data_IF_055678951464
#
_entry.id   IF_055678951464
#
_cell.length_a   1.000
_cell.length_b   1.000
_cell.length_c   1.000
_cell.angle_alpha   90.00
_cell.angle_beta   90.00
_cell.angle_gamma   90.00
#
_symmetry.space_group_name_H-M   'P 1'
#
loop_
_entity.id
_entity.type
_entity.pdbx_description
1 polymer ?
#
# COMPACT_ATOMS: atom_id res chain seq x y z
N UNK A 1 20.38 2.12 17.57
CA UNK A 1 19.37 3.11 17.85
C UNK A 1 18.71 3.08 16.79
N UNK A 2 17.06 3.31 16.77
CA UNK A 2 15.98 2.59 15.81
C UNK A 2 16.52 3.59 14.67
N UNK A 3 15.70 3.49 13.82
CA UNK A 3 16.47 4.52 12.40
C UNK A 3 15.11 5.72 12.28
N UNK A 4 15.93 6.64 12.11
CA UNK A 4 14.33 7.88 12.48
C UNK A 4 14.12 8.33 10.93
N UNK A 5 12.73 7.94 11.05
CA UNK A 5 11.82 8.12 9.86
C UNK A 5 11.05 9.96 9.85
N UNK A 6 11.09 10.97 8.87
CA UNK A 6 10.39 11.62 7.95
C UNK A 6 9.32 11.25 7.43
N UNK A 7 7.97 11.43 7.34
CA UNK A 7 7.00 11.01 6.70
C UNK A 7 6.28 12.70 5.75
N UNK A 8 6.64 12.41 4.59
CA UNK A 8 6.60 13.41 3.81
C UNK A 8 5.11 13.39 3.41
N UNK A 9 4.30 14.17 3.14
CA UNK A 9 3.31 14.49 3.12
C UNK A 9 2.61 13.47 4.25
N UNK A 10 1.44 14.22 4.73
CA UNK A 10 0.72 13.39 5.94
C UNK A 10 -0.96 13.63 5.59
N UNK A 11 -1.45 13.29 3.79
CA UNK A 11 -2.49 13.00 3.52
C UNK A 11 -2.93 11.33 4.27
N UNK A 12 -4.19 10.94 3.70
CA UNK A 12 -4.57 9.87 3.99
C UNK A 12 -3.62 8.82 4.57
N UNK A 13 -2.81 8.43 3.86
CA UNK A 13 -1.87 7.18 3.84
C UNK A 13 -0.90 7.41 4.70
N UNK A 14 -0.29 8.77 4.79
CA UNK A 14 0.86 9.52 6.28
C UNK A 14 0.35 9.39 7.49
N UNK A 15 -0.84 9.67 7.31
CA UNK A 15 -1.47 9.39 8.94
C UNK A 15 -1.78 7.80 9.24
N UNK A 16 -2.05 7.48 8.46
CA UNK A 16 -2.79 5.90 8.70
C UNK A 16 -1.29 4.64 8.56
N UNK A 17 0.08 5.08 7.92
CA UNK A 17 0.69 4.78 7.97
C UNK A 17 1.67 5.18 9.77
N UNK A 18 1.55 6.36 10.21
CA UNK A 18 1.58 6.75 11.18
C UNK A 18 1.11 6.18 12.49
N UNK A 19 -0.02 5.56 12.23
CA UNK A 19 -1.27 4.71 13.29
C UNK A 19 -0.30 3.28 13.33
N UNK A 20 -0.44 2.82 11.74
CA UNK A 20 0.47 1.49 11.69
C UNK A 20 2.09 1.45 12.42
N UNK A 21 3.05 2.63 12.57
CA UNK A 21 4.23 2.16 12.88
C UNK A 21 3.97 2.58 14.32
N UNK A 22 3.01 3.72 14.96
CA UNK A 22 2.88 4.00 16.08
C UNK A 22 2.51 2.87 17.13
N UNK A 23 1.76 1.88 16.38
CA UNK A 23 0.87 0.74 17.01
C UNK A 23 2.47 -0.26 17.33
N UNK A 24 3.54 -0.65 16.76
CA UNK A 24 4.44 -1.51 16.40
C UNK A 24 5.62 -1.37 17.16
N UNK A 25 6.26 0.10 16.93
CA UNK A 25 7.50 0.24 17.01
C UNK A 25 8.41 -0.17 15.91
N UNK A 26 9.75 -0.35 16.35
CA UNK A 26 10.39 -0.44 15.48
C UNK A 26 11.38 0.59 14.99
N UNK A 27 10.81 1.78 14.42
CA UNK A 27 11.48 2.66 13.38
C UNK A 27 10.72 3.92 14.80
N UNK A 28 11.99 5.34 14.83
CA UNK A 28 11.18 6.42 15.39
C UNK A 28 10.56 6.95 14.48
N UNK A 29 9.51 7.92 13.96
CA UNK A 29 8.96 8.61 12.99
C UNK A 29 9.31 10.13 14.54
N UNK A 30 10.52 11.03 13.71
CA UNK A 30 10.76 12.34 14.43
C UNK A 30 10.28 13.59 13.57
N UNK A 31 9.71 13.31 12.58
CA UNK A 31 9.13 14.28 11.75
C UNK A 31 8.09 14.41 10.79
N UNK A 32 7.03 15.29 10.81
CA UNK A 32 6.35 15.08 9.44
C UNK A 32 6.21 16.35 8.71
N UNK A 33 6.18 16.51 7.57
CA UNK A 33 6.42 17.43 6.43
C UNK A 33 4.66 17.55 6.14
N UNK A 34 3.82 18.58 6.00
CA UNK A 34 2.67 18.57 5.47
C UNK A 34 2.64 20.03 4.86
N UNK A 35 2.36 20.59 4.11
CA UNK A 35 2.31 21.75 3.60
C UNK A 35 0.76 22.35 3.21
N UNK A 36 -0.70 21.25 3.33
CA UNK A 36 -1.73 21.62 2.52
C UNK A 36 -2.99 21.69 4.29
N UNK A 37 -2.00 21.35 4.97
CA UNK A 37 -2.88 21.78 6.66
C UNK A 37 -2.30 21.93 7.75
N UNK A 38 -2.77 22.94 8.37
CA UNK A 38 -1.60 23.61 9.70
C UNK A 38 -1.55 22.13 10.67
N UNK A 39 -0.97 22.30 12.03
CA UNK A 39 -0.72 21.45 12.85
C UNK A 39 -2.03 20.95 13.49
N UNK A 40 -2.63 22.40 13.32
CA UNK A 40 -3.86 22.02 14.66
C UNK A 40 -4.97 20.85 13.86
N UNK A 41 -5.37 21.25 12.42
CA UNK A 41 -5.91 20.42 12.01
C UNK A 41 -5.51 19.01 11.32
N UNK A 42 -4.24 19.05 11.51
CA UNK A 42 -3.48 17.71 11.43
C UNK A 42 -3.68 16.65 12.21
N UNK A 43 -3.68 17.28 13.67
CA UNK A 43 -3.69 16.65 14.86
C UNK A 43 -5.20 16.01 14.88
N UNK A 44 -6.24 16.76 14.42
CA UNK A 44 -7.74 16.91 14.76
C UNK A 44 -8.00 15.70 13.38
N UNK A 45 -7.81 15.39 12.90
CA UNK A 45 -7.68 15.11 11.48
C UNK A 45 -7.04 13.50 11.48
N UNK A 46 -5.91 13.11 12.71
CA UNK A 46 -5.12 12.34 12.96
C UNK A 46 -6.27 11.69 13.99
N UNK A 47 -7.35 12.62 15.32
CA UNK A 47 -7.56 11.94 15.98
C UNK A 47 -8.78 11.28 15.76
N UNK A 48 -9.62 11.91 15.01
CA UNK A 48 -11.05 11.60 14.23
C UNK A 48 -10.95 11.64 12.82
N UNK A 49 -10.92 10.45 12.09
CA UNK A 49 -10.55 9.71 10.90
C UNK A 49 -12.52 9.34 10.97
N UNK A 50 -12.87 9.38 9.69
CA UNK A 50 -14.45 9.00 9.42
C UNK A 50 -14.78 7.79 9.11
N UNK A 51 -14.11 7.10 8.89
CA UNK A 51 -13.68 5.68 8.31
C UNK A 51 -13.00 5.00 9.29
N UNK A 52 -12.04 4.98 9.94
CA UNK A 52 -10.73 4.46 10.36
C UNK A 52 -11.28 4.73 11.99
N UNK A 53 -12.30 5.46 12.76
CA UNK A 53 -12.44 5.27 13.77
C UNK A 53 -11.37 6.43 14.75
N UNK A 54 -11.96 7.14 15.99
CA UNK A 54 -10.94 7.57 16.76
C UNK A 54 -9.74 6.87 16.96
N UNK A 55 -7.89 7.31 17.17
CA UNK A 55 -6.86 7.19 17.21
C UNK A 55 -6.47 7.57 18.40
N UNK A 56 -5.85 7.01 19.52
CA UNK A 56 -5.53 7.82 20.42
C UNK A 56 -6.52 8.83 21.55
N UNK A 57 -7.41 8.70 21.21
CA UNK A 57 -8.00 9.28 21.69
C UNK A 57 -7.85 10.03 23.20
N UNK A 58 -8.08 11.83 23.05
CA UNK A 58 -7.17 12.47 23.93
C UNK A 58 -6.13 12.51 24.22
N UNK A 59 -5.47 11.64 22.88
CA UNK A 59 -3.90 11.93 23.70
C UNK A 59 -3.12 12.49 22.42
N UNK A 60 -3.71 12.90 21.79
CA UNK A 60 -3.02 13.73 20.86
C UNK A 60 -3.18 15.37 20.94
N UNK A 61 -2.26 16.10 20.95
CA UNK A 61 -2.00 17.30 21.19
C UNK A 61 -1.04 18.03 20.20
N UNK A 62 -0.69 19.32 20.49
CA UNK A 62 -0.01 19.76 19.77
C UNK A 62 0.65 20.93 20.32
N UNK A 63 1.92 21.28 20.72
CA UNK A 63 2.24 22.95 20.72
C UNK A 63 3.91 23.48 20.13
N UNK A 64 3.59 24.78 19.76
CA UNK A 64 4.10 25.43 18.51
C UNK A 64 4.24 24.21 17.43
N UNK A 65 5.94 24.06 17.17
CA UNK A 65 5.57 22.98 16.04
C UNK A 65 5.53 21.37 16.36
N UNK A 66 5.68 21.05 17.39
CA UNK A 66 5.69 19.64 17.57
C UNK A 66 3.87 19.35 18.37
N UNK A 67 4.11 18.05 17.11
CA UNK A 67 2.70 17.11 17.42
C UNK A 67 2.94 15.96 18.59
N UNK A 68 2.16 16.09 19.88
CA UNK A 68 2.09 14.78 20.50
C UNK A 68 1.15 13.91 20.49
N UNK A 69 1.80 12.33 20.28
CA UNK A 69 1.16 11.55 20.25
C UNK A 69 1.42 10.52 21.48
N UNK A 70 0.16 10.40 22.19
CA UNK A 70 0.16 9.38 23.56
C UNK A 70 1.73 9.95 24.13
N UNK A 71 2.74 11.11 24.43
CA UNK A 71 3.85 10.84 25.08
C UNK A 71 5.13 10.93 23.60
N UNK A 72 4.42 10.20 22.56
CA UNK A 72 5.52 10.55 20.98
C UNK A 72 5.22 11.69 20.54
N UNK A 73 6.83 12.38 20.91
CA UNK A 73 6.50 13.99 20.22
C UNK A 73 7.43 14.15 19.15
N UNK A 74 6.65 14.53 17.83
CA UNK A 74 7.05 14.48 16.37
C UNK A 74 6.91 16.07 16.05
N UNK A 75 8.46 16.06 14.87
CA UNK A 75 8.22 17.55 15.10
C UNK A 75 7.04 17.79 13.54
N UNK A 76 6.67 19.08 13.34
CA UNK A 76 5.85 19.34 12.15
C UNK A 76 6.03 20.18 11.19
N UNK A 77 6.44 20.23 10.15
CA UNK A 77 6.96 20.34 9.21
C UNK A 77 5.99 21.26 8.02
N UNK A 78 6.40 22.61 7.66
CA UNK A 78 5.77 22.91 6.16
C UNK A 78 6.60 23.35 5.43
N UNK A 79 7.86 22.02 4.70
CA UNK A 79 8.44 22.58 4.17
C UNK A 79 8.14 22.21 2.81
N UNK A 80 7.99 23.10 1.56
CA UNK A 80 7.25 23.02 0.22
C UNK A 80 8.70 22.30 -0.88
N UNK A 81 10.06 22.77 -0.40
CA UNK A 81 11.23 22.05 -0.92
C UNK A 81 11.55 20.76 -0.66
N UNK A 82 11.86 19.86 -1.08
CA UNK A 82 12.64 18.56 -0.38
C UNK A 82 13.94 18.90 0.17
N UNK A 83 15.18 19.69 -0.45
CA UNK A 83 15.67 20.12 -0.18
C UNK A 83 16.34 20.88 1.19
N UNK A 84 15.53 21.90 1.24
CA UNK A 84 14.98 22.36 2.57
C UNK A 84 15.10 21.86 4.09
N UNK A 85 14.16 20.63 4.06
CA UNK A 85 14.24 20.21 4.77
C UNK A 85 15.60 19.97 5.84
N UNK A 86 15.26 19.79 7.12
CA UNK A 86 16.27 19.67 7.93
C UNK A 86 16.90 18.23 8.94
N UNK A 87 16.60 17.41 7.22
CA UNK A 87 17.17 15.95 7.40
C UNK A 87 18.22 15.89 8.75
N UNK A 88 19.31 16.31 8.25
CA UNK A 88 20.51 16.06 9.21
C UNK A 88 20.66 16.68 10.79
N UNK A 89 19.96 17.86 10.55
CA UNK A 89 19.78 18.27 12.20
C UNK A 89 18.53 17.17 12.92
N UNK A 90 17.47 16.75 12.33
CA UNK A 90 16.47 15.69 13.03
C UNK A 90 17.33 14.43 12.67
N UNK A 91 18.47 13.81 12.45
CA UNK A 91 19.21 12.52 12.25
C UNK A 91 18.25 11.59 11.47
N UNK A 92 17.32 12.35 10.21
CA UNK A 92 16.46 11.19 9.44
C UNK A 92 17.63 10.22 8.58
N UNK A 93 17.01 9.64 8.48
CA UNK A 93 18.00 8.18 7.64
C UNK A 93 17.19 7.51 6.74
N UNK A 94 15.84 7.81 7.06
CA UNK A 94 14.62 7.18 5.92
C UNK A 94 13.50 8.14 5.48
N UNK A 95 13.25 8.37 4.60
CA UNK A 95 11.86 9.09 4.32
C UNK A 95 10.83 7.66 3.67
N UNK A 96 9.70 7.97 4.22
CA UNK A 96 8.46 7.54 3.62
C UNK A 96 7.95 8.84 3.09
N UNK A 97 7.34 8.72 1.87
CA UNK A 97 7.02 9.68 0.71
C UNK A 97 5.69 9.44 0.18
N UNK A 98 4.79 10.10 0.73
CA UNK A 98 3.42 9.85 1.37
C UNK A 98 2.36 11.23 0.10
N UNK A 99 3.04 12.43 -0.38
CA UNK A 99 2.52 13.32 -1.31
C UNK A 99 1.75 12.73 -2.31
N UNK A 100 1.94 11.82 -3.00
CA UNK A 100 1.59 11.07 -4.26
C UNK A 100 1.94 12.35 -5.80
N UNK A 101 2.94 13.16 -5.46
CA UNK A 101 3.96 13.89 -6.68
C UNK A 101 5.32 13.40 -6.37
N UNK A 102 5.66 13.02 -5.70
CA UNK A 102 7.54 12.36 -6.32
C UNK A 102 7.20 11.09 -6.88
N UNK A 103 7.48 10.85 -7.49
CA UNK A 103 6.86 9.65 -8.45
C UNK A 103 7.95 9.25 -9.37
N UNK A 104 8.83 9.91 -9.27
CA UNK A 104 10.05 9.42 -10.33
C UNK A 104 11.48 9.64 -9.47
N UNK A 105 12.43 9.11 -9.95
CA UNK A 105 13.98 8.85 -9.48
C UNK A 105 14.58 10.47 -9.22
N UNK A 106 14.44 10.80 -10.77
CA UNK A 106 14.42 12.61 -10.50
C UNK A 106 13.98 13.66 -9.27
N UNK A 107 12.87 13.13 -9.16
CA UNK A 107 11.98 13.81 -7.82
C UNK A 107 12.01 13.09 -6.76
N UNK A 108 13.07 12.10 -6.47
CA UNK A 108 12.86 11.70 -5.11
C UNK A 108 14.36 11.86 -4.81
N UNK A 109 15.89 11.67 -5.86
CA UNK A 109 16.73 12.61 -5.85
C UNK A 109 17.31 13.06 -4.60
N UNK A 110 16.66 14.28 -4.39
CA UNK A 110 16.84 15.46 -3.77
C UNK A 110 17.12 15.47 -2.07
N UNK A 111 16.19 13.99 -1.94
CA UNK A 111 15.84 13.55 -0.64
C UNK A 111 17.04 13.17 -0.17
N UNK A 112 18.07 12.07 -1.21
CA UNK A 112 19.54 11.34 -1.00
C UNK A 112 20.39 12.24 -1.05
N UNK A 113 20.10 13.32 -1.50
CA UNK A 113 21.21 14.26 -1.97
C UNK A 113 21.52 15.07 -0.68
N UNK A 114 20.61 15.35 0.07
CA UNK A 114 20.23 16.20 0.80
C UNK A 114 20.52 15.45 2.50
N UNK A 115 21.31 14.22 1.99
CA UNK A 115 21.58 13.14 3.23
C UNK A 115 20.97 11.82 3.63
N UNK A 116 19.40 11.78 3.32
CA UNK A 116 18.67 10.61 3.72
C UNK A 116 19.27 9.37 2.68
N UNK A 117 19.61 8.36 4.00
CA UNK A 117 19.79 6.91 3.43
C UNK A 117 18.87 6.12 2.54
N UNK A 118 17.58 6.37 2.58
CA UNK A 118 16.77 5.82 2.11
C UNK A 118 15.45 6.11 1.81
N UNK A 119 15.07 6.21 0.25
CA UNK A 119 13.52 6.51 0.46
C UNK A 119 12.70 5.35 -0.06
N UNK A 120 11.48 5.49 0.64
CA UNK A 120 10.27 4.44 0.90
C UNK A 120 8.96 5.13 0.41
N UNK A 121 8.37 4.37 -1.02
CA UNK A 121 7.08 5.73 -1.62
C UNK A 121 6.03 4.60 -1.69
N UNK A 122 5.12 5.44 -1.34
CA UNK A 122 3.97 5.22 -1.17
C UNK A 122 3.07 4.88 -2.50
N UNK A 123 3.34 4.92 -3.49
CA UNK A 123 3.05 4.70 -4.87
C UNK A 123 3.81 3.95 -5.89
N UNK A 124 3.62 3.50 -6.72
CA UNK A 124 4.41 3.23 -8.20
C UNK A 124 5.10 4.01 -8.64
N UNK A 125 6.60 3.79 -8.63
CA UNK A 125 7.24 4.44 -9.34
C UNK A 125 7.78 3.72 -10.88
N UNK A 126 7.66 4.49 -11.67
CA UNK A 126 8.09 3.61 -13.33
C UNK A 126 9.42 3.44 -13.32
N UNK A 127 10.28 4.60 -13.20
CA UNK A 127 11.67 4.46 -13.60
C UNK A 127 12.65 2.96 -13.07
N UNK A 128 13.14 2.93 -14.09
CA UNK A 128 14.16 1.65 -14.00
C UNK A 128 15.37 1.30 -12.74
N UNK A 129 15.17 0.16 -12.01
CA UNK A 129 16.25 0.00 -10.69
C UNK A 129 15.23 0.57 -9.57
N UNK A 130 14.02 0.75 -9.33
CA UNK A 130 13.38 1.05 -8.60
C UNK A 130 12.61 0.19 -8.01
N UNK A 131 12.63 -1.13 -7.47
CA UNK A 131 11.72 -2.30 -7.21
C UNK A 131 10.78 -1.97 -6.07
N UNK A 132 9.81 -2.35 -7.13
CA UNK A 132 8.16 -2.61 -6.84
C UNK A 132 8.26 -3.68 -5.68
N UNK A 133 8.05 -3.41 -4.51
CA UNK A 133 8.04 -4.65 -3.05
C UNK A 133 6.73 -4.58 -2.73
N UNK A 134 6.28 -5.80 -2.80
CA UNK A 134 5.54 -6.60 -2.36
C UNK A 134 5.37 -7.61 -0.79
N UNK A 135 5.23 -6.98 0.21
CA UNK A 135 5.75 -7.96 1.01
C UNK A 135 5.15 -9.21 1.03
N UNK A 136 5.93 -9.98 1.37
CA UNK A 136 5.21 -11.70 1.31
C UNK A 136 5.22 -12.55 -0.13
N UNK A 137 5.47 -11.49 -1.26
CA UNK A 137 5.52 -11.64 -2.45
C UNK A 137 6.80 -12.03 -3.48
N UNK A 138 7.58 -10.93 -3.30
CA UNK A 138 9.18 -10.58 -3.49
C UNK A 138 10.00 -9.66 -2.86
N UNK A 139 9.76 -9.59 -1.37
CA UNK A 139 10.55 -8.93 -0.91
C UNK A 139 12.16 -9.12 -0.43
N UNK A 140 12.38 -10.04 -1.09
CA UNK A 140 14.10 -10.93 -1.41
C UNK A 140 14.55 -9.95 -2.30
N UNK A 141 13.52 -9.32 -3.50
CA UNK A 141 14.32 -8.52 -4.12
C UNK A 141 14.94 -7.48 -3.62
N UNK A 142 14.61 -6.71 -2.23
CA UNK A 142 15.40 -5.53 -1.86
C UNK A 142 16.60 -6.07 -1.40
N UNK A 143 17.49 -5.06 -1.93
CA UNK A 143 19.20 -5.59 -1.59
C UNK A 143 19.63 -3.64 -1.64
N UNK A 144 19.57 -3.95 0.14
CA UNK A 144 20.14 -2.44 0.81
C UNK A 144 21.59 -2.13 -0.04
N UNK A 145 22.73 -2.96 -0.75
CA UNK A 145 23.39 -2.11 -1.60
C UNK A 145 23.27 -1.49 -2.65
N UNK A 146 22.36 -1.71 -3.14
CA UNK A 146 21.60 -1.13 -4.62
C UNK A 146 20.44 -0.55 -4.68
N UNK A 147 19.43 -0.81 -3.73
CA UNK A 147 18.30 -0.08 -3.63
C UNK A 147 18.12 1.11 -3.04
N UNK A 148 18.70 2.35 -3.41
CA UNK A 148 18.62 3.42 -2.36
C UNK A 148 16.92 4.33 -2.47
N UNK A 149 15.92 3.53 -3.39
CA UNK A 149 14.49 4.17 -3.57
C UNK A 149 13.63 2.86 -3.85
N UNK A 150 12.61 2.24 -3.05
CA UNK A 150 12.06 1.71 -3.24
C UNK A 150 10.67 2.12 -2.98
N UNK A 151 9.73 1.32 -3.73
CA UNK A 151 8.29 1.60 -3.34
C UNK A 151 7.07 0.27 -2.99
N UNK A 152 6.35 0.44 -2.17
CA UNK A 152 5.45 -0.45 -1.53
C UNK A 152 4.55 -1.06 -2.76
N UNK A 153 4.53 -0.19 -4.15
CA UNK A 153 3.88 -0.79 -4.80
C UNK A 153 2.21 0.26 -4.95
N UNK A 154 1.29 -0.67 -5.03
CA UNK A 154 -0.34 0.13 -5.05
C UNK A 154 -0.89 -0.76 -3.59
N UNK A 155 -2.16 -0.33 -3.38
CA UNK A 155 -2.79 -1.01 -2.62
C UNK A 155 -3.66 -2.27 -3.35
N UNK A 156 -3.89 -2.00 -4.49
CA UNK A 156 -4.57 -2.67 -5.26
C UNK A 156 -3.51 -4.32 -5.65
N UNK A 157 -2.36 -3.58 -6.55
CA UNK A 157 -1.22 -4.35 -6.71
C UNK A 157 -0.81 -5.76 -5.26
N UNK A 158 -0.86 -4.86 -3.97
CA UNK A 158 -0.74 -5.66 -3.02
C UNK A 158 -1.64 -6.67 -2.81
N UNK A 159 -2.85 -6.17 -2.90
CA UNK A 159 -3.85 -7.35 -2.83
C UNK A 159 -3.97 -8.18 -4.05
N UNK A 160 -3.92 -8.20 -4.87
CA UNK A 160 -3.88 -9.27 -6.38
C UNK A 160 -2.43 -10.23 -6.61
N UNK A 161 -1.35 -9.55 -5.92
CA UNK A 161 0.10 -10.12 -6.31
C UNK A 161 0.30 -11.81 -5.01
N UNK A 162 -0.55 -11.43 -3.92
CA UNK A 162 -0.45 -12.81 -3.32
C UNK A 162 -0.95 -13.64 -3.92
N UNK A 163 -2.32 -13.66 -4.23
CA UNK A 163 -3.35 -14.09 -4.61
C UNK A 163 -2.75 -14.95 -5.93
N UNK A 164 -2.14 -14.43 -7.14
CA UNK A 164 -1.79 -14.53 -8.44
C UNK A 164 -0.59 -15.21 -8.08
N UNK A 165 0.73 -15.06 -6.94
CA UNK A 165 1.57 -15.70 -7.14
C UNK A 165 1.16 -16.98 -6.79
N UNK A 166 0.85 -17.14 -5.08
CA UNK A 166 0.35 -18.59 -5.07
C UNK A 166 -0.20 -19.49 -5.90
N UNK A 167 -1.06 -18.94 -7.18
CA UNK A 167 -2.09 -19.55 -8.00
C UNK A 167 -0.80 -20.33 -9.16
N UNK A 168 -0.03 -18.88 -9.57
CA UNK A 168 0.41 -19.12 -10.45
C UNK A 168 2.14 -20.16 -9.73
N UNK A 169 2.47 -20.46 -8.59
CA UNK A 169 3.20 -21.59 -8.34
C UNK A 169 2.74 -22.54 -7.96
N UNK A 170 1.67 -22.91 -7.82
CA UNK A 170 1.38 -24.33 -7.28
C UNK A 170 0.42 -24.67 -8.49
N UNK A 171 -0.45 -24.14 -9.56
CA UNK A 171 -1.14 -24.31 -10.42
C UNK A 171 -0.36 -23.81 -11.87
N UNK A 172 0.29 -22.79 -12.33
CA UNK A 172 0.56 -22.06 -13.03
C UNK A 172 -0.89 -21.38 -14.00
N UNK A 173 -0.07 -20.17 -13.92
CA UNK A 173 -1.23 -19.00 -14.87
C UNK A 173 -0.72 -18.95 -16.04
N UNK A 174 -2.17 -18.81 -17.31
CA UNK A 174 -1.98 -19.09 -18.62
C UNK A 174 -1.93 -17.27 -18.94
N UNK A 175 -3.10 -17.20 -18.65
CA UNK A 175 -3.43 -15.93 -18.93
C UNK A 175 -4.82 -14.88 -17.80
N UNK A 176 -4.94 -14.20 -17.27
CA UNK A 176 -5.95 -13.95 -16.97
C UNK A 176 -6.68 -12.20 -17.16
N UNK A 177 -7.90 -11.97 -16.45
CA UNK A 177 -8.42 -10.55 -16.56
C UNK A 177 -8.35 -10.03 -15.01
N UNK A 178 -8.69 -9.02 -14.77
CA UNK A 178 -8.55 -8.52 -13.10
C UNK A 178 -9.55 -7.59 -13.13
N UNK A 179 -10.52 -7.12 -12.68
CA UNK A 179 -11.37 -5.96 -12.31
C UNK A 179 -11.22 -5.60 -11.05
N UNK A 180 -10.62 -4.57 -10.55
CA UNK A 180 -10.93 -4.09 -9.05
C UNK A 180 -11.65 -2.91 -8.66
N UNK A 181 -13.01 -3.50 -8.11
CA UNK A 181 -14.34 -2.40 -7.87
C UNK A 181 -13.58 -1.80 -6.59
N UNK A 182 -13.34 -0.76 -6.88
CA UNK A 182 -12.38 0.25 -6.08
C UNK A 182 -12.82 1.32 -5.34
N UNK A 183 -12.71 1.52 -4.02
CA UNK A 183 -13.68 2.67 -3.37
C UNK A 183 -12.86 4.15 -4.11
N UNK A 184 -13.86 5.28 -3.53
CA UNK A 184 -13.20 6.72 -3.78
C UNK A 184 -11.79 6.70 -3.28
N UNK A 185 -10.83 7.60 -3.65
CA UNK A 185 -9.84 7.97 -3.37
C UNK A 185 -9.51 9.61 -3.62
N UNK A 186 -8.50 10.75 -3.17
CA UNK A 186 -8.87 11.73 -3.51
C UNK A 186 -8.44 12.07 -5.12
N UNK A 187 -8.24 11.33 -6.14
CA UNK A 187 -8.08 11.78 -7.27
C UNK A 187 -9.53 12.02 -7.99
N UNK A 188 -10.58 12.27 -7.27
CA UNK A 188 -11.93 11.72 -7.84
C UNK A 188 -12.29 13.23 -7.42
N UNK A 189 -13.31 13.59 -7.93
CA UNK A 189 -14.30 14.90 -7.32
C UNK A 189 -15.41 14.73 -7.08
N UNK A 190 -15.88 15.15 -5.46
CA UNK A 190 -17.11 14.76 -5.33
C UNK A 190 -18.53 15.30 -6.31
N UNK A 191 -18.05 16.71 -6.57
CA UNK A 191 -19.11 17.12 -7.78
C UNK A 191 -18.18 17.15 -9.14
N UNK A 192 -19.05 17.44 -9.94
CA UNK A 192 -18.45 17.56 -11.65
C UNK A 192 -17.17 18.91 -11.75
N UNK A 193 -16.03 18.15 -12.19
CA UNK A 193 -14.85 19.09 -11.63
C UNK A 193 -14.01 18.93 -12.85
N UNK A 194 -13.28 19.96 -13.64
CA UNK A 194 -12.54 19.73 -15.28
C UNK A 194 -11.22 19.04 -14.84
N UNK A 195 -10.72 19.40 -13.87
CA UNK A 195 -9.79 19.46 -13.12
C UNK A 195 -8.83 17.99 -13.19
N UNK A 196 -10.04 16.87 -13.09
CA UNK A 196 -9.88 15.35 -13.01
C UNK A 196 -10.16 14.80 -14.24
N UNK A 197 -10.18 15.63 -15.24
CA UNK A 197 -10.17 15.04 -16.12
C UNK A 197 -8.93 14.95 -17.12
N UNK A 198 -7.55 15.01 -16.82
CA UNK A 198 -6.91 15.66 -17.79
C UNK A 198 -6.17 14.09 -18.48
N UNK A 199 -6.61 12.91 -17.66
CA UNK A 199 -6.53 11.85 -18.25
C UNK A 199 -7.54 10.36 -18.80
N UNK A 200 -8.26 10.96 -18.21
CA UNK A 200 -9.35 10.16 -18.30
C UNK A 200 -11.10 11.06 -17.81
N UNK A 201 -11.75 11.65 -18.84
CA UNK A 201 -12.78 12.20 -18.72
C UNK A 201 -13.94 11.90 -17.78
N UNK A 202 -14.01 10.54 -17.78
CA UNK A 202 -14.92 9.94 -16.36
C UNK A 202 -14.43 10.40 -14.96
N UNK A 203 -13.44 10.79 -14.81
CA UNK A 203 -13.13 11.18 -13.38
C UNK A 203 -13.32 12.63 -12.96
N UNK A 204 -13.85 13.19 -13.98
CA UNK A 204 -14.00 14.69 -14.26
C UNK A 204 -15.78 14.73 -13.77
N UNK A 205 -16.44 13.36 -13.75
CA UNK A 205 -17.61 13.35 -12.94
C UNK A 205 -17.70 12.72 -11.52
N UNK A 206 -18.60 13.47 -11.39
CA UNK A 206 -19.16 13.65 -9.57
C UNK A 206 -18.88 12.15 -9.31
N UNK A 207 -18.67 11.53 -7.72
CA UNK A 207 -18.39 10.49 -7.51
C UNK A 207 -19.25 9.94 -6.71
N UNK A 208 -19.92 11.01 -6.28
CA UNK A 208 -21.29 10.35 -5.12
C UNK A 208 -22.17 10.27 -5.79
N UNK A 209 -23.42 8.57 -5.79
CA UNK A 209 -24.06 8.12 -6.46
C UNK A 209 -23.64 7.74 -8.17
N UNK A 210 -22.54 7.86 -8.33
CA UNK A 210 -21.74 7.46 -9.39
C UNK A 210 -20.85 6.45 -9.48
N UNK A 211 -21.01 5.28 -10.38
CA UNK A 211 -19.86 4.96 -10.75
C UNK A 211 -19.10 4.90 -11.94
N UNK A 212 -18.01 4.13 -12.56
CA UNK A 212 -17.54 4.19 -13.97
C UNK A 212 -16.10 3.26 -14.09
N UNK A 213 -16.07 2.70 -15.14
CA UNK A 213 -15.07 2.12 -15.25
C UNK A 213 -13.90 3.00 -15.99
N UNK A 214 -12.60 2.54 -15.31
CA UNK A 214 -11.14 3.22 -15.59
C UNK A 214 -10.01 2.64 -15.58
N UNK A 215 -8.94 3.36 -16.34
CA UNK A 215 -7.74 2.27 -16.22
C UNK A 215 -7.06 2.34 -14.79
N UNK A 216 -6.40 1.21 -14.65
CA UNK A 216 -5.28 0.78 -13.42
C UNK A 216 -4.38 0.27 -13.71
N UNK A 217 -3.79 0.70 -13.16
CA UNK A 217 -2.25 0.08 -13.63
C UNK A 217 -1.38 -1.17 -12.56
N UNK A 218 -2.54 -1.46 -11.98
CA UNK A 218 -2.07 -2.59 -11.13
C UNK A 218 -1.84 -4.33 -11.75
N UNK A 219 -3.02 -4.54 -12.82
CA UNK A 219 -2.53 -5.49 -13.78
C UNK A 219 -1.20 -5.62 -14.05
N UNK A 220 -0.72 -4.59 -14.99
CA UNK A 220 0.57 -4.66 -15.18
C UNK A 220 1.77 -4.63 -14.02
N UNK A 221 1.71 -3.58 -13.28
CA UNK A 221 1.91 -3.70 -12.44
C UNK A 221 2.71 -5.08 -11.43
N UNK A 222 1.55 -5.87 -10.99
CA UNK A 222 1.71 -7.40 -11.02
C UNK A 222 2.65 -8.39 -11.74
N UNK A 223 3.06 -7.73 -12.87
CA UNK A 223 3.80 -8.37 -13.90
C UNK A 223 5.47 -8.09 -13.21
N UNK A 224 5.32 -6.65 -13.21
CA UNK A 224 6.55 -6.26 -12.66
C UNK A 224 7.43 -7.10 -11.33
N UNK A 225 6.28 -7.25 -10.80
CA UNK A 225 6.03 -8.11 -9.45
C UNK A 225 6.21 -10.28 -9.68
N UNK A 226 5.64 -10.34 -10.41
CA UNK A 226 6.00 -11.92 -11.17
C UNK A 226 5.79 -11.86 -12.50
N UNK A 227 7.65 -11.71 -13.14
CA UNK A 227 8.29 -11.39 -14.36
C UNK A 227 7.42 -12.49 -15.43
N UNK A 228 6.82 -13.25 -14.83
CA UNK A 228 6.67 -14.71 -15.61
C UNK A 228 5.19 -14.65 -16.32
N UNK A 229 4.43 -13.39 -15.90
CA UNK A 229 3.62 -13.13 -16.29
C UNK A 229 3.09 -12.28 -17.30
N UNK A 230 4.28 -11.26 -17.34
CA UNK A 230 4.28 -10.16 -18.17
C UNK A 230 4.01 -10.67 -19.58
N UNK A 231 2.73 -9.81 -19.63
CA UNK A 231 1.93 -9.76 -21.34
C UNK A 231 0.73 -10.96 -20.93
N UNK A 232 0.55 -11.57 -19.98
CA UNK A 232 -0.62 -12.38 -19.96
C UNK A 232 -1.55 -12.11 -18.97
N UNK A 233 -1.46 -10.83 -18.51
CA UNK A 233 -2.73 -10.25 -17.44
C UNK A 233 -3.00 -8.25 -18.12
N UNK A 234 -4.59 -8.44 -17.30
CA UNK A 234 -4.37 -7.10 -18.16
C UNK A 234 -6.05 -7.03 -17.02
N UNK A 235 -6.43 -5.77 -17.10
CA UNK A 235 -7.57 -4.74 -15.73
C UNK A 235 -7.74 -3.71 -16.03
N UNK A 236 -9.03 -3.29 -15.43
CA UNK A 236 -9.37 -2.34 -15.25
C UNK A 236 -9.84 -2.07 -13.85
N UNK A 237 -10.19 -0.92 -13.44
CA UNK A 237 -10.88 -0.67 -12.28
C UNK A 237 -12.63 0.00 -12.56
N UNK A 238 -13.04 -0.38 -11.56
CA UNK A 238 -14.38 -0.07 -11.66
C UNK A 238 -14.87 1.16 -10.56
N UNK A 239 -14.50 2.32 -10.56
CA UNK A 239 -15.12 3.18 -8.75
C UNK A 239 -16.57 3.12 -9.02
N UNK A 240 -16.16 3.01 -7.39
CA UNK A 240 -17.80 2.66 -6.56
C UNK A 240 -17.68 3.64 -5.10
N UNK A 241 -19.06 4.53 -5.45
CA UNK A 241 -19.01 5.70 -4.29
C UNK A 241 -19.33 4.80 -3.14
N UNK A 242 -18.41 4.19 -2.52
CA UNK A 242 -18.19 3.57 -1.04
C UNK A 242 -16.27 4.53 -0.41
N UNK A 243 -16.75 4.67 0.81
CA UNK A 243 -15.71 5.66 1.19
C UNK A 243 -14.39 4.64 1.55
N UNK A 244 -14.59 3.82 1.93
CA UNK A 244 -13.46 2.41 2.12
C UNK A 244 -13.45 1.39 1.81
N UNK A 245 -12.31 0.19 1.46
CA UNK A 245 -12.48 -0.97 0.96
C UNK A 245 -12.93 -1.44 -0.14
N UNK A 246 -12.19 -1.77 -0.92
CA UNK A 246 -12.39 -2.48 -2.31
C UNK A 246 -11.91 -4.11 -2.51
N UNK A 247 -12.80 -4.03 -3.59
CA UNK A 247 -12.92 -5.91 -3.99
C UNK A 247 -12.18 -5.72 -5.34
N UNK A 248 -11.12 -7.39 -5.29
CA UNK A 248 -10.89 -7.23 -6.41
C UNK A 248 -11.50 -8.80 -7.24
N UNK A 249 -11.92 -8.65 -8.65
CA UNK A 249 -12.53 -9.87 -9.15
C UNK A 249 -11.44 -10.33 -10.12
N UNK A 250 -10.93 -11.74 -10.02
CA UNK A 250 -9.55 -12.00 -10.33
C UNK A 250 -10.01 -13.46 -10.91
N UNK A 251 -10.04 -13.21 -12.19
CA UNK A 251 -10.38 -14.35 -13.56
C UNK A 251 -9.16 -15.16 -14.34
N UNK A 252 -8.51 -16.11 -13.86
CA UNK A 252 -7.08 -16.73 -14.13
C UNK A 252 -7.91 -18.45 -15.36
N UNK A 253 -7.09 -18.30 -16.25
CA UNK A 253 -6.74 -19.36 -16.91
C UNK A 253 -6.17 -20.37 -16.38
N UNK A 254 -5.86 -21.01 -15.92
CA UNK A 254 -4.92 -22.16 -15.64
C UNK A 254 -4.35 -22.71 -15.88
N UNK A 255 -3.13 -23.67 -15.87
CA UNK A 255 -2.56 -24.38 -16.57
C UNK A 255 -2.66 -25.95 -16.41
N UNK A 256 -3.35 -26.40 -15.14
CA UNK A 256 -3.96 -27.93 -14.65
C UNK A 256 -5.28 -27.48 -14.62
N UNK A 257 -6.19 -27.95 -14.34
CA UNK A 257 -6.90 -28.54 -13.32
C UNK A 257 -7.65 -28.45 -12.55
N UNK A 258 -8.56 -27.72 -11.88
CA UNK A 258 -8.42 -27.94 -10.97
C UNK A 258 -10.08 -27.68 -10.02
N UNK A 259 -10.62 -27.81 -9.26
CA UNK A 259 -11.38 -27.54 -8.07
C UNK A 259 -11.67 -26.57 -7.32
N UNK A 260 -12.80 -26.21 -7.00
CA UNK A 260 -13.24 -24.72 -6.10
C UNK A 260 -12.47 -24.98 -4.41
N UNK A 261 -12.90 -26.41 -4.20
CA UNK A 261 -12.19 -26.76 -3.17
C UNK A 261 -10.84 -26.72 -2.68
N UNK A 262 -10.15 -27.00 -4.15
CA UNK A 262 -8.85 -27.35 -4.11
C UNK A 262 -7.66 -25.84 -4.13
N UNK A 263 -8.61 -25.22 -4.86
CA UNK A 263 -7.91 -23.90 -4.91
C UNK A 263 -8.22 -22.85 -3.45
N UNK A 264 -9.39 -23.63 -2.81
CA UNK A 264 -9.62 -22.58 -1.61
C UNK A 264 -8.60 -23.38 -0.21
N UNK A 265 -8.03 -24.59 -0.48
CA UNK A 265 -7.44 -25.29 0.40
C UNK A 265 -6.24 -25.02 0.26
N UNK A 266 -5.42 -24.40 -1.10
CA UNK A 266 -3.99 -23.29 -1.16
C UNK A 266 -4.60 -22.19 -0.47
N UNK A 267 -5.31 -21.21 -0.53
CA UNK A 267 -5.08 -20.22 0.25
C UNK A 267 -5.47 -20.19 1.34
N UNK A 268 -5.84 -21.18 2.23
CA UNK A 268 -5.92 -21.25 3.68
C UNK A 268 -4.51 -21.98 3.88
N UNK A 269 -3.48 -23.14 3.54
CA UNK A 269 -2.35 -23.45 3.39
C UNK A 269 -1.49 -21.84 3.49
N UNK A 270 -2.14 -21.15 2.53
CA UNK A 270 -0.96 -20.21 2.86
C UNK A 270 -1.23 -19.22 3.56
N UNK A 271 -2.51 -18.86 3.99
CA UNK A 271 -2.86 -18.41 4.99
C UNK A 271 -2.18 -18.09 6.44
N UNK A 272 -2.40 -19.34 6.94
CA UNK A 272 -1.88 -20.33 8.06
C UNK A 272 -0.29 -20.25 7.89
N UNK A 273 0.82 -20.15 6.58
CA UNK A 273 1.66 -20.62 7.05
C UNK A 273 2.60 -18.97 6.34
N UNK A 274 3.14 -18.85 5.19
CA UNK A 274 4.04 -18.14 4.48
C UNK A 274 3.59 -17.05 4.45
N UNK A 275 2.07 -16.42 4.20
CA UNK A 275 1.75 -15.82 4.23
C UNK A 275 0.46 -15.15 5.00
N UNK A 276 0.93 -15.86 6.55
CA UNK A 276 -0.06 -15.33 7.44
C UNK A 276 -0.01 -13.42 7.92
N UNK A 277 -1.31 -13.31 7.73
CA UNK A 277 -0.87 -11.46 8.36
C UNK A 277 -0.89 -10.82 7.42
N UNK A 278 -0.95 -11.39 5.68
CA UNK A 278 -0.53 -10.60 4.26
C UNK A 278 -1.90 -11.08 3.36
N UNK A 279 -2.79 -12.55 3.66
CA UNK A 279 -3.45 -13.07 3.28
C UNK A 279 -4.47 -13.74 4.33
N UNK A 280 -5.64 -13.45 4.31
CA UNK A 280 -6.89 -14.32 4.29
C UNK A 280 -7.94 -15.22 3.67
N UNK A 281 -8.38 -15.61 4.66
CA UNK A 281 -9.78 -16.36 3.93
C UNK A 281 -10.86 -16.22 4.89
N UNK A 282 -11.96 -16.15 4.11
CA UNK A 282 -13.38 -15.71 4.50
C UNK A 282 -14.49 -16.62 4.23
N UNK A 283 -14.81 -17.29 4.72
CA UNK A 283 -16.43 -18.16 4.30
C UNK A 283 -17.70 -17.34 4.91
N UNK A 284 -17.75 -16.99 5.87
CA UNK A 284 -18.93 -15.74 5.92
C UNK A 284 -18.90 -14.77 4.86
N UNK A 285 -20.27 -14.27 4.54
CA UNK A 285 -21.01 -13.86 3.35
C UNK A 285 -20.81 -12.08 3.85
N UNK A 286 -19.78 -11.49 3.83
CA UNK A 286 -19.63 -10.53 4.46
C UNK A 286 -19.53 -9.82 3.31
N UNK A 287 -19.20 -7.69 3.47
CA UNK A 287 -19.97 -6.78 2.71
C UNK A 287 -18.25 -5.89 2.73
N UNK A 288 -18.16 -5.00 2.10
CA UNK A 288 -16.89 -4.13 1.88
C UNK A 288 -16.96 -3.33 3.28
N UNK A 289 -17.82 -3.05 4.41
CA UNK A 289 -17.86 -2.20 5.89
C UNK A 289 -17.18 -3.54 6.68
N UNK A 290 -17.26 -4.69 6.20
CA UNK A 290 -16.77 -5.67 7.42
C UNK A 290 -15.03 -5.44 7.30
N UNK A 291 -14.78 -5.74 6.61
CA UNK A 291 -13.08 -5.21 6.08
C UNK A 291 -12.72 -3.79 6.19
N UNK A 292 -13.25 -3.29 6.40
CA UNK A 292 -12.73 -1.67 7.11
C UNK A 292 -11.59 -1.95 8.81
N UNK A 293 -10.44 -1.27 8.01
CA UNK A 293 -9.76 -1.19 8.98
C UNK A 293 -8.63 -3.40 9.37
N UNK A 294 -9.17 -4.06 8.23
CA UNK A 294 -8.09 -4.92 7.89
C UNK A 294 -7.03 -4.85 8.05
N UNK A 295 -5.85 -5.52 8.49
CA UNK A 295 -4.57 -5.05 8.19
C UNK A 295 -3.90 -5.95 7.34
N UNK A 296 -4.98 -7.05 6.75
CA UNK A 296 -4.17 -8.19 5.64
C UNK A 296 -4.47 -7.02 4.24
N UNK A 297 -3.04 -8.02 3.63
CA UNK A 297 -3.34 -6.98 2.11
C UNK A 297 -4.58 -7.55 1.31
N UNK A 298 -4.91 -8.96 1.19
CA UNK A 298 -6.14 -9.45 0.62
C UNK A 298 -6.97 -10.80 1.34
N UNK A 299 -8.15 -10.82 1.34
CA UNK A 299 -8.43 -11.51 1.78
C UNK A 299 -9.69 -12.55 0.93
N UNK A 300 -9.28 -13.53 0.38
CA UNK A 300 -10.47 -14.23 -0.58
C UNK A 300 -11.15 -14.57 0.19
N UNK A 301 -12.61 -14.19 -0.61
CA UNK A 301 -13.93 -14.57 -0.27
C UNK A 301 -14.29 -16.31 -0.90
N UNK A 302 -13.56 -17.20 -0.16
CA UNK A 302 -14.04 -18.63 -0.76
C UNK A 302 -15.32 -18.90 -0.67
N UNK A 303 -16.57 -18.63 -0.31
CA UNK A 303 -18.16 -18.77 -0.56
C UNK A 303 -18.32 -18.42 -2.50
N UNK A 304 -17.52 -17.59 -2.60
CA UNK A 304 -17.43 -16.59 -3.87
C UNK A 304 -16.22 -17.40 -5.15
N UNK A 305 -15.52 -18.65 -4.61
CA UNK A 305 -14.66 -19.13 -5.63
C UNK A 305 -15.26 -19.76 -6.68
N UNK A 306 -15.12 -19.88 -8.26
CA UNK A 306 -15.65 -20.39 -8.84
C UNK A 306 -14.78 -21.01 -9.75
N UNK A 307 -15.32 -22.47 -10.06
CA UNK A 307 -13.71 -23.00 -11.44
C UNK A 307 -14.87 -23.54 -12.48
N UNK A 308 -14.51 -22.64 -13.43
CA UNK A 308 -15.43 -23.27 -14.91
C UNK A 308 -14.91 -24.24 -15.89
N UNK A 309 -15.24 -25.23 -16.44
CA UNK A 309 -14.33 -25.89 -17.25
C UNK A 309 -13.28 -26.60 -16.64
N UNK A 310 -13.60 -26.88 -15.77
CA UNK A 310 -11.76 -27.06 -14.84
C UNK A 310 -10.55 -26.50 -14.97
N UNK A 311 -10.52 -25.40 -15.90
CA UNK A 311 -9.24 -24.37 -15.51
C UNK A 311 -9.11 -23.21 -15.40
N UNK A 312 -10.66 -22.50 -15.84
CA UNK A 312 -10.77 -21.30 -15.34
C UNK A 312 -11.20 -21.17 -14.14
N UNK A 313 -10.76 -20.12 -13.44
CA UNK A 313 -10.85 -20.14 -11.88
C UNK A 313 -10.95 -18.57 -11.95
N UNK A 314 -12.12 -18.31 -11.11
CA UNK A 314 -12.20 -16.88 -10.56
C UNK A 314 -12.36 -16.98 -9.18
N UNK A 315 -11.66 -15.82 -8.46
CA UNK A 315 -11.84 -15.52 -7.21
C UNK A 315 -12.06 -14.31 -6.86
N UNK A 316 -12.73 -13.51 -6.02
CA UNK A 316 -12.69 -12.50 -5.23
C UNK A 316 -11.74 -12.08 -4.22
N UNK A 317 -11.35 -11.21 -3.91
CA UNK A 317 -10.22 -10.58 -2.58
C UNK A 317 -10.43 -9.24 -2.50
N UNK A 318 -10.56 -9.32 -1.07
CA UNK A 318 -11.43 -8.11 -0.14
C UNK A 318 -9.84 -7.41 -0.17
N UNK A 319 -10.10 -5.94 0.56
CA UNK A 319 -9.13 -5.62 1.38
C UNK A 319 -9.28 -3.80 1.50
N UNK A 320 -9.41 -3.89 2.85
CA UNK A 320 -8.65 -1.98 2.97
C UNK A 320 -7.31 -1.21 2.44
N UNK A 321 -7.97 -0.27 1.26
CA UNK A 321 -7.19 -0.14 0.73
C UNK A 321 -6.64 1.48 0.86
N UNK A 322 -6.59 1.54 2.11
CA UNK A 322 -5.99 2.37 3.42
C UNK A 322 -5.05 1.91 4.19
N UNK A 323 -6.47 1.06 5.15
CA UNK A 323 -5.58 0.78 6.41
C UNK A 323 -4.13 -0.93 6.20
N UNK A 324 -4.93 -1.79 5.16
CA UNK A 324 -4.16 -3.04 4.58
C UNK A 324 -2.70 -2.48 4.35
N UNK A 325 -3.07 -1.65 3.41
CA UNK A 325 -1.75 -1.14 2.65
C UNK A 325 -1.04 -0.26 3.30
N UNK A 326 -1.49 0.50 3.94
CA UNK A 326 -0.02 1.33 5.10
C UNK A 326 0.33 0.66 6.46
N UNK A 327 -0.39 -0.59 6.58
CA UNK A 327 0.09 -1.70 7.41
C UNK A 327 1.66 -2.25 6.63
N UNK A 328 1.15 -2.55 4.97
CA UNK A 328 2.65 -2.85 3.94
C UNK A 328 3.51 -1.74 3.91
N UNK A 329 3.07 -0.36 4.07
CA UNK A 329 4.02 0.22 4.02
C UNK A 329 4.76 0.75 5.12
N UNK A 330 4.47 0.46 6.43
CA UNK A 330 4.86 0.58 7.42
C UNK A 330 5.52 -0.56 7.76
N UNK A 331 5.25 -1.92 7.44
CA UNK A 331 6.05 -3.05 7.44
C UNK A 331 7.12 -2.97 6.41
N UNK A 332 7.20 -2.79 5.61
CA UNK A 332 8.72 -2.45 4.30
C UNK A 332 9.46 -1.56 5.30
N UNK A 333 9.20 -0.07 5.80
CA UNK A 333 9.59 0.61 6.26
C UNK A 333 10.63 0.21 7.35
N UNK A 334 10.15 -0.61 7.92
CA UNK A 334 10.87 -1.56 9.31
C UNK A 334 12.17 -2.52 8.52
N UNK A 335 11.79 -3.35 7.71
CA UNK A 335 12.31 -4.34 6.97
C UNK A 335 13.68 -3.49 6.22
N UNK A 336 13.23 -2.63 5.86
CA UNK A 336 14.57 -1.37 5.31
C UNK A 336 15.27 -0.93 6.60
N UNK A 337 15.09 -0.45 7.62
CA UNK A 337 15.12 0.10 9.14
C UNK A 337 16.22 -1.16 9.24
N UNK A 338 15.76 -2.45 9.25
CA UNK A 338 16.60 -3.70 10.06
C UNK A 338 17.43 -3.54 9.19
N UNK A 339 17.63 -3.95 8.09
CA UNK A 339 18.80 -4.10 7.20
C UNK A 339 19.78 -2.85 7.26
N UNK A 340 18.97 -1.50 7.49
CA UNK A 340 20.10 -0.35 7.85
C UNK A 340 21.22 -0.88 8.96
N UNK A 341 20.15 -1.12 9.91
CA UNK A 341 20.93 -1.28 11.57
C UNK A 341 21.71 -2.42 11.80
N UNK A 342 21.97 -3.46 10.67
CA UNK A 342 22.22 -4.90 11.16
C UNK A 342 23.80 -4.65 9.88
N UNK A 343 24.15 -3.59 9.02
CA UNK A 343 24.96 -3.58 8.23
C UNK A 343 25.65 -4.74 7.73
N UNK A 344 25.31 -4.36 6.10
CA UNK A 344 25.94 -5.85 4.92
C UNK A 344 26.23 -7.07 5.79
N UNK A 345 25.47 -7.69 6.77
CA UNK A 345 25.86 -8.82 6.94
C UNK A 345 24.36 -9.93 6.63
N UNK A 346 24.69 -10.72 5.56
CA UNK A 346 24.25 -12.09 4.91
C UNK A 346 21.97 -12.06 4.40
N UNK A 347 22.19 -12.71 3.61
CA UNK A 347 21.13 -13.39 2.93
C UNK A 347 20.58 -13.59 3.99
N UNK A 348 19.24 -13.21 4.48
CA UNK A 348 18.41 -14.42 5.77
C UNK A 348 18.10 -14.01 6.52
N UNK A 349 17.76 -12.36 6.90
CA UNK A 349 17.05 -11.80 7.96
C UNK A 349 15.57 -11.67 7.43
N UNK A 350 14.78 -11.78 6.82
CA UNK A 350 13.14 -11.77 6.78
C UNK A 350 12.53 -13.00 6.90
N UNK A 351 12.87 -13.26 8.56
CA UNK A 351 12.05 -14.54 9.31
C UNK A 351 11.80 -13.99 10.67
N UNK A 352 10.28 -13.54 10.52
CA UNK A 352 9.36 -13.70 11.60
C UNK A 352 8.79 -12.04 11.90
#
# INVERSE_FOLDING_TARGET
>A
MPEKVLINGYGRIGRMCLRAILDKGEVEVVAINEIAADIATSAYITEYDTHHGKFLEDKISHEGNILNFGGKKIKFLQIKNVVDIPVAELGVTIVIECTGKHNSVAKLQPFLDNGVKRVVVSAPVKDDGVPNIVIGVNDELYDPNVHRILTAASCTTNCIAPVIKLLHDKIGVKHGSITTIHCLTNTQSVLDAPWCAEKEPRRARGSVNNFYPTTTGSAKAVTEVIPELKGKLNGHAIRVPLATSSLTDITLEMMKEVTAEQVNALFHEAAAGKMKGILGCEEKLLTAADYCNDARSAIVDQASTIVMGGSQVKVYAWYDNEWGYSCRLAELTRAVAKKESCGSLTAGCFCM
#
